data_IF_134865980278
#
_entry.id   IF_134865980278
#
_cell.length_a   1.000
_cell.length_b   1.000
_cell.length_c   1.000
_cell.angle_alpha   90.00
_cell.angle_beta   90.00
_cell.angle_gamma   90.00
#
_symmetry.space_group_name_H-M   'P 1'
#
loop_
_entity.id
_entity.type
_entity.pdbx_description
1 polymer ?
#
# COMPACT_ATOMS: atom_id res chain seq x y z
N UNK A 1 101.15 -32.99 -63.44
CA UNK A 1 101.17 -34.08 -62.64
C UNK A 1 100.09 -34.29 -62.27
N UNK A 2 99.27 -35.34 -62.73
CA UNK A 2 98.81 -36.56 -61.99
C UNK A 2 98.14 -36.44 -60.72
N UNK A 3 96.55 -36.95 -60.54
CA UNK A 3 95.92 -37.72 -61.35
C UNK A 3 94.54 -37.66 -60.56
N UNK A 4 93.84 -38.58 -61.82
CA UNK A 4 92.50 -38.87 -61.19
C UNK A 4 92.46 -40.35 -60.44
N UNK A 5 91.67 -41.16 -59.73
CA UNK A 5 90.64 -40.91 -59.99
C UNK A 5 89.16 -41.02 -58.79
N UNK A 6 88.18 -41.50 -59.44
CA UNK A 6 87.08 -42.64 -58.90
C UNK A 6 85.75 -42.38 -58.43
N UNK A 7 84.99 -42.48 -59.44
CA UNK A 7 83.60 -42.94 -58.72
C UNK A 7 83.08 -43.47 -57.72
N UNK A 8 81.86 -43.21 -57.14
CA UNK A 8 81.25 -44.43 -56.91
C UNK A 8 79.19 -44.13 -56.88
N UNK A 9 78.63 -45.04 -57.02
CA UNK A 9 77.28 -44.43 -57.29
C UNK A 9 76.30 -44.35 -56.08
N UNK A 10 74.49 -44.02 -56.42
CA UNK A 10 74.04 -43.14 -55.51
C UNK A 10 73.38 -44.42 -54.51
N UNK A 11 73.19 -43.83 -53.43
CA UNK A 11 72.30 -44.51 -52.28
C UNK A 11 70.81 -43.87 -51.87
N UNK A 12 69.59 -44.98 -52.45
CA UNK A 12 68.49 -44.71 -52.56
C UNK A 12 68.09 -44.48 -50.90
N UNK A 13 67.66 -43.27 -50.81
CA UNK A 13 66.70 -42.76 -49.79
C UNK A 13 65.23 -42.94 -50.20
N UNK A 14 64.35 -43.41 -49.16
CA UNK A 14 63.09 -44.24 -49.25
C UNK A 14 62.30 -42.91 -48.70
N UNK A 15 61.25 -42.54 -49.49
CA UNK A 15 60.73 -41.43 -48.94
C UNK A 15 59.47 -41.71 -47.99
N UNK A 16 59.43 -41.40 -46.72
CA UNK A 16 58.59 -41.47 -45.52
C UNK A 16 57.41 -40.46 -46.13
N UNK A 17 56.10 -40.69 -46.00
CA UNK A 17 54.92 -40.00 -46.08
C UNK A 17 54.98 -39.47 -44.47
N UNK A 18 54.48 -38.14 -44.50
CA UNK A 18 53.86 -37.41 -43.32
C UNK A 18 52.54 -37.76 -43.16
N UNK A 19 52.69 -38.62 -41.67
CA UNK A 19 51.13 -39.28 -41.50
C UNK A 19 50.04 -38.49 -40.98
N UNK A 20 48.79 -38.08 -41.20
CA UNK A 20 47.52 -37.47 -40.98
C UNK A 20 48.22 -36.64 -39.47
N UNK A 21 46.99 -35.97 -39.54
CA UNK A 21 46.72 -34.75 -38.23
C UNK A 21 45.80 -34.99 -38.19
N UNK A 22 45.76 -35.67 -36.68
CA UNK A 22 44.33 -36.42 -35.82
C UNK A 22 45.02 -35.72 -34.84
N UNK A 23 44.27 -34.71 -34.31
CA UNK A 23 44.54 -33.68 -32.58
C UNK A 23 43.67 -32.99 -32.89
N UNK A 24 42.84 -31.80 -33.61
CA UNK A 24 42.51 -30.73 -33.28
C UNK A 24 40.71 -30.93 -33.26
N UNK A 25 40.18 -32.26 -33.15
CA UNK A 25 38.84 -31.77 -32.96
C UNK A 25 38.39 -32.36 -31.79
N UNK A 26 39.15 -32.65 -30.59
CA UNK A 26 38.49 -32.40 -28.98
C UNK A 26 38.65 -31.48 -28.30
N UNK A 27 39.54 -30.54 -28.48
CA UNK A 27 39.52 -28.45 -28.20
C UNK A 27 38.16 -28.01 -28.23
N UNK A 28 37.96 -28.04 -29.59
CA UNK A 28 36.35 -27.39 -29.99
C UNK A 28 35.37 -27.90 -29.86
N UNK A 29 35.26 -29.23 -29.50
CA UNK A 29 33.99 -29.40 -28.85
C UNK A 29 34.16 -29.39 -27.55
N UNK A 30 34.54 -29.72 -26.26
CA UNK A 30 34.43 -28.51 -25.29
C UNK A 30 34.75 -26.96 -24.96
N UNK A 31 35.30 -26.56 -25.81
CA UNK A 31 34.84 -24.97 -26.26
C UNK A 31 33.56 -24.70 -26.66
N UNK A 32 32.82 -25.47 -27.52
CA UNK A 32 31.36 -25.16 -27.79
C UNK A 32 30.14 -25.59 -26.75
N UNK A 33 30.32 -26.44 -25.89
CA UNK A 33 29.75 -26.70 -25.02
C UNK A 33 29.59 -26.05 -23.33
N UNK A 34 30.76 -25.52 -23.40
CA UNK A 34 30.70 -24.36 -22.13
C UNK A 34 30.36 -23.15 -22.60
N UNK A 35 30.51 -22.44 -23.37
CA UNK A 35 29.49 -21.26 -23.69
C UNK A 35 27.85 -21.12 -23.49
N UNK A 36 27.56 -22.63 -24.18
CA UNK A 36 26.62 -23.01 -24.25
C UNK A 36 25.78 -23.26 -22.56
N UNK A 37 26.59 -23.99 -21.78
CA UNK A 37 25.98 -23.71 -20.45
C UNK A 37 26.27 -22.62 -19.38
N UNK A 38 27.07 -21.95 -19.61
CA UNK A 38 27.09 -20.62 -19.48
C UNK A 38 25.72 -19.72 -19.68
N UNK A 39 25.69 -19.60 -21.14
CA UNK A 39 24.69 -19.20 -21.41
C UNK A 39 22.93 -19.11 -20.40
N UNK A 40 22.75 -20.44 -20.54
CA UNK A 40 21.86 -21.39 -19.39
C UNK A 40 22.11 -20.39 -18.50
N UNK A 41 23.02 -20.43 -17.36
CA UNK A 41 23.12 -20.19 -16.37
C UNK A 41 22.86 -18.88 -16.11
N UNK A 42 23.11 -17.81 -17.40
CA UNK A 42 23.04 -16.19 -17.23
C UNK A 42 21.35 -16.27 -17.38
N UNK A 43 20.38 -16.76 -18.51
CA UNK A 43 19.62 -16.91 -18.61
C UNK A 43 18.66 -17.67 -17.25
N UNK A 44 18.97 -18.24 -16.57
CA UNK A 44 18.36 -18.96 -15.26
C UNK A 44 18.35 -17.73 -14.33
N UNK A 45 19.61 -17.36 -13.97
CA UNK A 45 19.69 -15.98 -13.17
C UNK A 45 18.92 -14.87 -13.38
N UNK A 46 18.90 -14.82 -14.96
CA UNK A 46 17.90 -13.20 -15.03
C UNK A 46 16.20 -14.09 -15.03
N UNK A 47 16.16 -15.16 -15.28
CA UNK A 47 14.74 -15.19 -15.15
C UNK A 47 14.36 -15.56 -13.43
N UNK A 48 15.29 -15.91 -12.89
CA UNK A 48 15.39 -15.83 -11.28
C UNK A 48 15.32 -14.30 -10.51
N UNK A 49 16.22 -13.41 -11.21
CA UNK A 49 16.09 -12.06 -11.00
C UNK A 49 14.41 -11.51 -10.85
N UNK A 50 13.90 -11.86 -12.66
CA UNK A 50 13.18 -10.91 -12.89
C UNK A 50 11.48 -11.74 -11.97
N UNK A 51 11.94 -13.04 -11.69
CA UNK A 51 10.69 -13.28 -10.72
C UNK A 51 11.21 -13.06 -8.99
N UNK A 52 11.80 -12.47 -9.09
CA UNK A 52 12.14 -11.49 -7.38
C UNK A 52 11.39 -10.42 -7.89
N UNK A 53 11.47 -9.51 -9.12
CA UNK A 53 11.10 -8.10 -9.41
C UNK A 53 9.72 -7.99 -9.40
N UNK A 54 8.65 -9.15 -10.15
CA UNK A 54 7.58 -9.47 -9.86
C UNK A 54 6.64 -9.32 -8.73
N UNK A 55 7.66 -9.59 -7.32
CA UNK A 55 6.94 -9.21 -6.33
C UNK A 55 7.10 -8.10 -5.50
N UNK A 56 6.97 -6.87 -5.99
CA UNK A 56 7.43 -5.47 -5.48
C UNK A 56 6.30 -5.05 -6.14
N UNK A 57 5.35 -5.57 -6.57
CA UNK A 57 4.65 -4.93 -7.12
C UNK A 57 3.22 -4.11 -5.90
N UNK A 58 3.70 -3.24 -5.59
CA UNK A 58 3.36 -2.36 -4.16
C UNK A 58 1.54 -1.90 -4.81
N UNK A 59 0.44 -3.06 -4.36
CA UNK A 59 -0.87 -3.11 -4.55
C UNK A 59 -1.44 -1.62 -4.03
N UNK A 60 -1.46 -0.73 -4.86
CA UNK A 60 -2.22 0.83 -4.64
C UNK A 60 -3.31 0.25 -3.25
N UNK A 61 -3.37 0.98 -2.27
CA UNK A 61 -4.86 1.10 -1.45
C UNK A 61 -5.62 1.26 -1.78
N UNK A 62 -6.72 0.42 -1.26
CA UNK A 62 -7.95 0.48 -1.55
C UNK A 62 -8.68 2.06 -1.29
N UNK A 63 -9.40 2.59 -1.62
CA UNK A 63 -10.28 3.75 -1.32
C UNK A 63 -10.55 3.84 0.06
N UNK A 64 -11.08 2.76 0.31
CA UNK A 64 -11.98 2.21 2.00
C UNK A 64 -10.40 2.07 3.16
N UNK A 65 -9.53 1.93 2.56
CA UNK A 65 -8.59 1.97 3.44
C UNK A 65 -7.47 3.41 3.43
N UNK A 66 -7.49 3.74 2.21
CA UNK A 66 -7.16 5.63 2.82
C UNK A 66 -8.34 6.06 3.31
N UNK A 67 -9.56 6.00 3.46
CA UNK A 67 -10.50 6.75 4.55
C UNK A 67 -10.43 5.91 5.78
N UNK A 68 -9.83 5.09 6.14
CA UNK A 68 -9.70 4.57 7.53
C UNK A 68 -8.42 5.33 7.88
N UNK A 69 -7.23 5.43 7.42
CA UNK A 69 -6.23 6.23 7.40
C UNK A 69 -6.93 7.08 7.70
N UNK A 70 -7.62 7.82 6.68
CA UNK A 70 -8.12 9.38 7.27
C UNK A 70 -8.98 9.29 8.81
N UNK A 71 -9.58 8.41 9.37
CA UNK A 71 -10.31 8.55 10.05
C UNK A 71 -9.57 8.37 11.32
N UNK A 72 -8.83 7.28 11.39
CA UNK A 72 -7.24 7.51 12.55
C UNK A 72 -6.74 9.12 12.69
N UNK A 73 -6.27 9.69 11.02
CA UNK A 73 -5.52 10.86 11.07
C UNK A 73 -6.35 12.07 11.73
N UNK A 74 -7.78 11.90 11.61
CA UNK A 74 -9.05 12.57 12.68
C UNK A 74 -8.57 12.72 13.78
N UNK A 75 -8.24 12.02 14.43
CA UNK A 75 -8.29 11.32 16.02
C UNK A 75 -6.74 12.47 16.57
N UNK A 76 -6.00 12.58 15.44
CA UNK A 76 -5.29 13.09 16.04
C UNK A 76 -4.93 15.00 15.97
N UNK A 77 -5.64 15.30 15.54
CA UNK A 77 -6.32 16.83 14.76
C UNK A 77 -7.71 17.25 15.55
N UNK A 78 -8.30 16.40 16.21
CA UNK A 78 -9.26 16.65 16.56
C UNK A 78 -9.30 16.97 18.33
N UNK A 79 -9.88 17.82 18.88
CA UNK A 79 -10.04 17.94 20.52
C UNK A 79 -11.00 17.58 20.99
N UNK A 80 -11.58 16.70 21.71
CA UNK A 80 -12.40 16.28 22.42
C UNK A 80 -12.76 17.27 24.00
N UNK A 81 -14.07 17.72 24.29
CA UNK A 81 -13.92 17.77 25.37
C UNK A 81 -14.09 17.11 26.93
N UNK A 82 -12.99 16.96 27.99
CA UNK A 82 -12.78 16.16 28.96
C UNK A 82 -14.36 14.82 29.12
N UNK A 83 -15.19 15.49 29.29
CA UNK A 83 -16.36 14.58 29.35
C UNK A 83 -16.92 13.69 28.43
N UNK A 84 -16.37 14.00 27.09
CA UNK A 84 -16.48 12.56 25.71
C UNK A 84 -15.51 11.60 26.41
N UNK A 85 -15.37 11.09 27.43
CA UNK A 85 -14.46 10.34 27.87
C UNK A 85 -15.14 9.99 29.33
N UNK A 86 -15.31 8.39 29.28
CA UNK A 86 -15.43 8.30 30.82
C UNK A 86 -14.47 8.15 31.60
N UNK A 87 -13.38 8.17 31.24
CA UNK A 87 -12.23 8.48 32.47
C UNK A 87 -10.95 8.67 31.14
N UNK A 88 -9.79 9.30 31.91
CA UNK A 88 -8.10 9.62 31.23
C UNK A 88 -7.86 7.86 30.79
N UNK A 89 -8.05 7.45 30.96
CA UNK A 89 -7.08 5.77 29.63
C UNK A 89 -8.44 5.28 28.95
N UNK A 90 -9.40 5.35 28.92
CA UNK A 90 -10.65 5.01 27.76
C UNK A 90 -10.11 5.04 26.46
N UNK A 91 -10.53 4.38 25.77
CA UNK A 91 -10.17 4.73 24.47
C UNK A 91 -10.47 5.64 23.43
N UNK A 92 -9.93 5.87 22.42
CA UNK A 92 -10.54 6.43 21.41
C UNK A 92 -11.72 5.93 20.65
N UNK A 93 -12.95 5.85 20.83
CA UNK A 93 -13.92 4.66 19.88
C UNK A 93 -14.15 5.34 18.61
N UNK A 94 -14.05 4.32 17.37
CA UNK A 94 -14.26 4.72 16.02
C UNK A 94 -15.40 3.92 15.82
N UNK A 95 -16.50 4.13 15.55
CA UNK A 95 -17.71 3.64 15.35
C UNK A 95 -17.79 3.96 13.92
N UNK A 96 -18.63 2.50 13.43
CA UNK A 96 -19.33 3.00 12.05
C UNK A 96 -21.12 2.29 12.13
N UNK A 97 -22.04 3.23 11.54
CA UNK A 97 -23.01 3.19 11.70
C UNK A 97 -23.57 2.48 10.45
N UNK A 98 -24.64 1.38 10.25
CA UNK A 98 -24.88 0.59 9.06
C UNK A 98 -23.92 -0.23 8.76
N UNK A 99 -24.05 -0.18 7.48
CA UNK A 99 -22.88 -1.06 7.19
C UNK A 99 -21.54 -1.05 6.80
N UNK A 100 -21.18 -2.18 7.20
CA UNK A 100 -19.52 -1.89 7.57
C UNK A 100 -18.68 -1.57 6.19
N UNK A 101 -18.27 -0.69 5.66
CA UNK A 101 -17.68 -0.51 4.10
C UNK A 101 -15.95 -1.53 4.18
N UNK A 102 -15.45 -1.18 5.45
CA UNK A 102 -13.84 -0.70 5.95
C UNK A 102 -13.81 -2.22 6.36
N UNK A 103 -14.50 -3.32 6.12
CA UNK A 103 -13.50 -4.64 6.48
C UNK A 103 -12.93 -4.47 7.94
N UNK A 104 -11.91 -5.34 7.39
CA UNK A 104 -10.63 -5.09 8.81
C UNK A 104 -9.70 -4.47 8.57
N UNK A 105 -9.95 -3.16 7.39
CA UNK A 105 -8.86 -2.28 7.03
C UNK A 105 -8.67 -1.58 8.12
N UNK A 106 -10.10 -0.92 8.75
CA UNK A 106 -9.97 0.23 9.96
C UNK A 106 -9.57 -0.61 10.98
N UNK A 107 -9.22 -1.74 11.73
CA UNK A 107 -8.86 -2.24 12.70
C UNK A 107 -7.45 -2.70 12.35
N UNK A 108 -6.93 -3.14 11.33
CA UNK A 108 -5.75 -3.20 11.13
C UNK A 108 -4.88 -1.92 11.13
N UNK A 109 -5.47 -0.60 10.98
CA UNK A 109 -4.90 0.71 11.36
C UNK A 109 -4.79 0.99 12.59
N UNK A 110 -5.47 1.07 13.23
CA UNK A 110 -5.50 1.32 14.90
C UNK A 110 -5.21 0.84 15.84
N UNK A 111 -5.24 -0.77 15.19
CA UNK A 111 -4.36 -2.18 16.22
C UNK A 111 -3.09 -0.99 16.87
N UNK A 112 -2.61 -1.44 18.27
CA UNK A 112 -1.51 -1.13 18.84
C UNK A 112 -1.05 0.73 18.45
N UNK A 113 -1.92 1.70 17.71
CA UNK A 113 -1.73 2.79 17.83
C UNK A 113 -2.25 3.19 19.03
N UNK A 114 -1.51 4.41 19.53
CA UNK A 114 -2.30 5.54 20.77
C UNK A 114 -2.00 7.09 19.62
N UNK A 115 -2.98 7.92 20.48
CA UNK A 115 -3.32 9.40 20.21
C UNK A 115 -3.10 9.69 21.53
N UNK A 116 -2.69 10.85 22.38
CA UNK A 116 -2.42 11.49 23.26
C UNK A 116 -2.61 10.40 24.72
N UNK A 117 -1.74 9.46 24.59
CA UNK A 117 -1.92 8.12 25.54
C UNK A 117 -3.12 7.30 25.52
N UNK A 118 -4.08 7.70 24.37
CA UNK A 118 -5.33 6.76 24.25
C UNK A 118 -5.39 5.73 23.33
N UNK A 119 -5.15 4.35 23.36
CA UNK A 119 -5.40 3.33 22.19
C UNK A 119 -6.76 3.81 21.71
N UNK A 120 -6.99 2.83 20.77
CA UNK A 120 -8.18 3.12 20.21
C UNK A 120 -8.84 1.72 19.93
N UNK A 121 -10.31 2.13 19.99
CA UNK A 121 -11.64 0.56 19.82
C UNK A 121 -12.18 1.06 18.50
N UNK A 122 -12.57 -0.35 17.80
CA UNK A 122 -13.51 -0.44 16.86
C UNK A 122 -14.64 -0.69 17.10
N UNK A 123 -15.92 -0.40 17.07
CA UNK A 123 -17.27 -0.82 16.81
C UNK A 123 -18.44 -0.57 16.17
N UNK A 124 -19.05 -1.83 15.25
CA UNK A 124 -20.14 -1.48 14.93
C UNK A 124 -21.53 -1.09 15.49
N UNK A 125 -22.47 -0.04 14.74
CA UNK A 125 -23.65 -0.07 15.55
C UNK A 125 -24.63 0.25 14.61
N UNK A 126 -25.78 -0.41 14.86
CA UNK A 126 -26.97 -0.55 14.40
C UNK A 126 -27.81 0.37 14.36
N UNK A 127 -27.82 1.26 15.63
CA UNK A 127 -28.74 2.51 15.81
C UNK A 127 -27.71 3.61 16.22
N UNK A 128 -27.84 4.98 16.13
CA UNK A 128 -27.44 5.79 16.68
C UNK A 128 -27.18 6.36 18.30
N UNK A 129 -28.50 5.84 19.11
CA UNK A 129 -28.60 5.59 20.48
C UNK A 129 -27.35 4.52 20.91
N UNK A 130 -27.29 3.85 20.42
CA UNK A 130 -26.06 3.04 20.96
C UNK A 130 -24.60 3.83 20.92
N UNK A 131 -24.54 4.82 19.60
CA UNK A 131 -23.26 5.57 19.13
C UNK A 131 -22.98 6.41 20.14
N UNK A 132 -23.81 6.94 21.28
CA UNK A 132 -23.46 7.90 22.30
C UNK A 132 -21.93 8.29 22.92
N UNK A 133 -21.26 6.59 22.85
CA UNK A 133 -20.00 6.67 23.98
C UNK A 133 -18.99 6.94 22.76
N UNK A 134 -18.87 7.02 21.28
CA UNK A 134 -18.12 6.87 20.46
C UNK A 134 -17.15 8.28 20.12
N UNK A 135 -16.38 7.76 19.73
CA UNK A 135 -15.44 9.77 19.45
C UNK A 135 -15.38 10.19 17.74
N UNK A 136 -15.50 9.09 17.12
CA UNK A 136 -15.74 9.26 15.59
C UNK A 136 -16.48 8.47 14.67
N UNK A 137 -17.62 8.87 14.64
CA UNK A 137 -18.44 8.28 14.04
C UNK A 137 -18.65 8.02 12.17
N UNK A 138 -18.45 7.08 12.05
CA UNK A 138 -18.30 6.77 10.27
C UNK A 138 -20.30 6.46 10.23
N UNK A 139 -20.80 7.61 9.39
CA UNK A 139 -22.04 6.85 8.86
C UNK A 139 -22.28 6.62 7.50
N UNK A 140 -22.51 5.40 7.24
CA UNK A 140 -22.06 4.44 5.87
C UNK A 140 -23.53 5.40 4.73
N UNK A 141 -23.09 5.36 4.04
CA UNK A 141 -24.20 5.51 2.72
C UNK A 141 -25.25 4.44 3.20
N UNK A 142 -25.64 3.75 3.31
CA UNK A 142 -26.82 2.78 3.63
C UNK A 142 -28.11 3.70 4.44
N UNK A 143 -27.38 3.83 5.18
CA UNK A 143 -28.42 4.94 5.89
C UNK A 143 -28.66 6.64 5.80
N UNK A 144 -28.25 6.78 3.96
CA UNK A 144 -28.69 8.02 3.96
C UNK A 144 -29.73 8.80 3.62
N UNK A 145 -30.82 7.82 3.72
CA UNK A 145 -32.38 8.32 3.98
C UNK A 145 -32.52 9.06 5.35
N UNK A 146 -31.80 8.26 6.58
CA UNK A 146 -31.80 9.24 8.01
C UNK A 146 -30.87 9.88 8.06
N UNK A 147 -30.54 10.62 7.65
CA UNK A 147 -28.77 11.25 8.43
C UNK A 147 -29.13 12.11 9.43
N UNK A 148 -30.18 12.96 8.66
CA UNK A 148 -31.09 14.07 9.27
C UNK A 148 -31.62 13.74 10.37
N UNK A 149 -31.75 12.64 10.72
CA UNK A 149 -32.34 11.69 12.04
C UNK A 149 -31.94 11.28 13.10
N UNK A 150 -30.62 10.67 12.26
CA UNK A 150 -29.10 10.69 12.83
C UNK A 150 -28.94 11.58 13.42
N UNK A 151 -28.12 12.51 12.91
CA UNK A 151 -27.51 13.89 13.09
C UNK A 151 -28.29 14.58 14.40
N UNK A 152 -29.29 14.95 14.10
CA UNK A 152 -30.42 15.42 15.56
C UNK A 152 -30.22 14.68 16.88
N UNK A 153 -30.11 12.89 16.28
CA UNK A 153 -30.27 12.34 17.64
C UNK A 153 -28.63 12.20 18.30
N UNK A 154 -27.61 13.15 17.49
CA UNK A 154 -25.96 13.07 18.15
C UNK A 154 -26.05 14.42 18.43
N UNK A 155 -26.79 15.35 18.15
CA UNK A 155 -26.60 16.77 18.38
C UNK A 155 -26.16 16.99 19.37
N UNK A 156 -26.38 16.56 20.59
CA UNK A 156 -25.81 16.95 22.40
C UNK A 156 -24.48 16.08 22.76
N UNK A 157 -24.05 14.86 21.68
CA UNK A 157 -22.80 14.14 22.09
C UNK A 157 -21.73 15.19 21.13
N UNK A 158 -20.60 15.02 21.83
CA UNK A 158 -19.07 15.50 21.50
C UNK A 158 -18.62 14.49 20.34
N UNK A 159 -19.34 14.08 19.25
CA UNK A 159 -19.15 12.89 18.57
C UNK A 159 -18.71 13.48 16.91
N UNK A 160 -17.43 13.39 16.36
CA UNK A 160 -17.21 13.88 15.27
C UNK A 160 -17.78 12.82 14.02
N UNK A 161 -18.79 13.37 13.57
CA UNK A 161 -19.54 12.58 12.37
C UNK A 161 -19.03 12.63 11.13
N UNK A 162 -18.72 11.70 10.27
CA UNK A 162 -18.53 11.44 9.00
C UNK A 162 -18.78 11.15 8.43
N UNK A 163 -19.19 10.99 6.90
CA UNK A 163 -19.62 10.67 6.15
C UNK A 163 -18.98 10.71 4.72
N UNK A 164 -20.06 10.38 3.73
CA UNK A 164 -19.47 9.67 2.23
C UNK A 164 -20.53 10.26 1.31
N UNK A 165 -21.60 11.11 1.61
CA UNK A 165 -22.59 10.36 0.46
C UNK A 165 -22.98 12.02 0.69
N UNK A 166 -23.68 12.75 -0.91
CA UNK A 166 -23.95 13.71 -1.10
C UNK A 166 -25.32 14.05 -0.12
N UNK A 167 -25.62 14.96 -0.18
CA UNK A 167 -26.52 15.66 1.00
C UNK A 167 -26.10 15.80 3.03
N UNK A 168 -24.85 15.11 3.33
CA UNK A 168 -24.47 14.84 4.49
C UNK A 168 -24.23 15.89 4.97
N UNK A 169 -23.35 16.88 4.50
CA UNK A 169 -22.83 18.07 5.26
C UNK A 169 -24.48 19.02 5.31
N UNK A 170 -25.21 18.22 4.38
CA UNK A 170 -26.98 19.70 4.37
C UNK A 170 -27.46 19.15 5.46
N UNK A 171 -27.22 17.92 6.02
CA UNK A 171 -27.91 17.07 6.98
C UNK A 171 -27.38 17.57 8.46
N UNK A 172 -25.99 18.55 8.36
CA UNK A 172 -25.37 18.59 9.68
C UNK A 172 -24.44 18.01 10.03
N UNK A 173 -24.13 17.37 9.27
CA UNK A 173 -22.66 16.28 8.99
C UNK A 173 -21.29 17.31 9.41
N UNK A 174 -20.27 16.26 9.90
CA UNK A 174 -19.30 17.99 10.23
C UNK A 174 -17.81 17.20 9.04
N UNK A 175 -17.89 16.21 8.64
CA UNK A 175 -16.78 15.76 7.66
C UNK A 175 -17.34 15.02 6.59
N UNK A 176 -17.30 14.89 5.30
CA UNK A 176 -17.59 14.84 4.18
C UNK A 176 -16.76 13.71 2.77
N UNK A 177 -16.30 12.86 2.84
CA UNK A 177 -15.40 12.07 1.96
C UNK A 177 -16.17 12.30 0.40
N UNK A 178 -14.98 12.67 -0.45
CA UNK A 178 -15.34 12.92 -1.69
C UNK A 178 -14.48 11.96 -2.31
N UNK A 179 -14.48 11.64 -3.97
CA UNK A 179 -13.91 10.90 -4.67
C UNK A 179 -14.01 11.74 -5.53
N UNK A 180 -12.00 12.28 -5.84
CA UNK A 180 -11.98 13.40 -6.66
C UNK A 180 -11.30 12.66 -8.21
N UNK A 181 -11.52 11.81 -8.86
CA UNK A 181 -10.93 11.34 -9.56
C UNK A 181 -10.02 10.16 -9.06
N UNK A 182 -8.89 9.60 -9.00
CA UNK A 182 -8.35 8.88 -8.18
C UNK A 182 -8.12 9.41 -6.63
N UNK A 183 -8.16 9.87 -6.04
CA UNK A 183 -8.05 10.90 -4.94
C UNK A 183 -9.16 10.78 -3.49
N UNK A 184 -8.64 10.39 -2.83
CA UNK A 184 -9.84 10.68 -1.15
C UNK A 184 -9.43 11.53 -1.28
N UNK A 185 -10.64 12.79 -0.99
CA UNK A 185 -10.78 14.65 -0.28
C UNK A 185 -11.65 14.54 0.65
N UNK A 186 -11.75 15.60 1.35
CA UNK A 186 -12.73 15.66 2.24
C UNK A 186 -13.29 17.22 2.44
N UNK A 187 -14.18 17.33 3.26
CA UNK A 187 -15.26 18.55 2.96
C UNK A 187 -15.46 18.83 5.16
N UNK A 188 -15.02 19.63 5.42
CA UNK A 188 -15.44 19.82 7.05
C UNK A 188 -16.05 21.24 7.38
N UNK A 189 -17.63 20.93 8.35
CA UNK A 189 -18.37 22.08 8.40
C UNK A 189 -17.30 22.22 9.96
N UNK A 190 -16.67 23.06 9.94
CA UNK A 190 -16.26 23.89 11.80
C UNK A 190 -16.92 24.04 12.40
N UNK A 191 -18.19 24.99 11.75
CA UNK A 191 -19.46 25.44 12.57
C UNK A 191 -20.12 24.39 13.05
N UNK A 192 -20.43 23.04 12.60
CA UNK A 192 -20.77 21.65 13.13
C UNK A 192 -20.12 21.40 14.31
N UNK A 193 -18.85 21.33 13.87
CA UNK A 193 -17.88 20.69 14.96
C UNK A 193 -18.12 21.53 16.35
N UNK A 194 -17.64 22.62 16.26
CA UNK A 194 -18.27 23.65 17.78
C UNK A 194 -19.50 23.52 18.04
N UNK A 195 -20.63 23.54 17.38
CA UNK A 195 -21.93 23.19 18.06
C UNK A 195 -21.60 21.80 19.41
N UNK A 196 -20.64 20.77 18.59
CA UNK A 196 -20.54 19.54 19.03
C UNK A 196 -19.67 19.82 20.27
N UNK A 197 -19.12 21.11 20.79
CA UNK A 197 -18.26 21.17 21.71
C UNK A 197 -16.48 20.61 21.06
N UNK A 198 -16.54 20.46 19.72
CA UNK A 198 -15.27 20.03 19.18
C UNK A 198 -14.56 20.95 18.54
N UNK A 199 -13.27 20.77 18.87
CA UNK A 199 -12.24 21.62 17.90
C UNK A 199 -10.97 20.99 16.99
N UNK A 200 -11.65 21.51 15.90
CA UNK A 200 -10.54 21.11 14.47
C UNK A 200 -9.58 21.80 14.49
N UNK A 201 -8.23 21.44 14.32
CA UNK A 201 -7.11 21.73 14.05
C UNK A 201 -7.05 22.92 12.56
N UNK A 202 -6.23 23.98 12.53
CA UNK A 202 -6.34 24.86 11.09
C UNK A 202 -5.66 24.20 10.45
N UNK A 203 -4.78 22.61 10.90
CA UNK A 203 -4.01 22.39 10.21
C UNK A 203 -4.70 21.12 9.00
N UNK A 204 -5.58 20.53 9.89
CA UNK A 204 -6.62 19.87 9.66
C UNK A 204 -7.29 20.63 8.40
N UNK A 205 -8.00 21.81 9.00
CA UNK A 205 -8.98 22.70 8.16
C UNK A 205 -8.21 23.27 6.64
N UNK A 206 -6.93 23.44 7.07
CA UNK A 206 -6.09 23.70 5.36
C UNK A 206 -5.91 22.87 4.84
N UNK A 207 -6.29 21.50 4.93
CA UNK A 207 -6.38 20.28 4.09
C UNK A 207 -8.04 19.62 3.00
N UNK A 208 -8.85 20.71 4.17
CA UNK A 208 -10.14 20.31 3.50
C UNK A 208 -10.76 21.28 2.21
N UNK A 209 -11.45 20.66 1.18
CA UNK A 209 -11.89 20.99 0.46
C UNK A 209 -13.03 21.97 0.58
N UNK A 210 -13.26 23.41 -0.24
CA UNK A 210 -14.35 24.15 0.14
C UNK A 210 -15.37 23.78 0.17
N UNK A 211 -16.63 24.01 1.09
CA UNK A 211 -18.13 23.26 0.96
C UNK A 211 -18.95 24.54 0.12
N UNK A 212 -19.41 23.39 -0.95
CA UNK A 212 -20.45 24.51 -1.66
C UNK A 212 -21.64 24.47 -1.50
#
# INVERSE_FOLDING_TARGET
MTGKPALTPPDFVPRLKPDSPAESGHAAFYARNSSCRLRCIVLLIAAFIALLFNGLAQEKPSEYEVKAAFLFNFAKFVEWPPDAFADTNSPITIGVLGENVFGNSLEKIINDRKVNNRGFQFRNFDSPTEATNCQILFISSSKKADFAKIIGALHNASILTVGETDGFMKAGGMINFLFEGNNVRFQISDEAAKKARLKISSKLLSLAVPVH
#
